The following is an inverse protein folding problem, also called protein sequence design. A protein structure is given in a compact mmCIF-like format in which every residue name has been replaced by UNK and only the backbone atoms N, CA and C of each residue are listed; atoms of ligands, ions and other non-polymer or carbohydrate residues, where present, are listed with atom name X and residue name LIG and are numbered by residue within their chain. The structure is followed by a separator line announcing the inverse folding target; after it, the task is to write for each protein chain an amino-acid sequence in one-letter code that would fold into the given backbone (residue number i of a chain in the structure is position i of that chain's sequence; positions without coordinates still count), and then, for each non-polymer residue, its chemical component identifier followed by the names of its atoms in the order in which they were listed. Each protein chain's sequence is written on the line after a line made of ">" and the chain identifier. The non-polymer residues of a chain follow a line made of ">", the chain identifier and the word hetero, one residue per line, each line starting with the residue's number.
data_IF_234087233478
#
_entry.id   IF_234087233478
#
_cell.length_a   1.000
_cell.length_b   1.000
_cell.length_c   1.000
_cell.angle_alpha   90.00
_cell.angle_beta   90.00
_cell.angle_gamma   90.00
#
_symmetry.space_group_name_H-M   'P 1'
#
loop_
_entity.id
_entity.type
_entity.pdbx_description
1 polymer ?
#
# COMPACT_ATOMS: atom_id res chain seq x y z
N UNK A 1 25.06 -4.61 24.44
CA UNK A 1 24.95 -4.32 23.02
C UNK A 1 26.56 -3.96 23.17
N UNK A 2 27.37 -4.84 23.18
CA UNK A 2 28.89 -4.68 23.89
C UNK A 2 30.06 -4.59 22.96
N UNK A 3 29.82 -4.26 21.36
CA UNK A 3 30.75 -3.90 20.64
C UNK A 3 30.98 -3.57 19.52
N UNK A 4 29.84 -3.01 18.99
CA UNK A 4 29.21 -2.21 17.93
C UNK A 4 30.01 -2.27 16.70
N UNK A 5 29.81 -4.15 16.49
CA UNK A 5 30.60 -4.81 15.30
C UNK A 5 29.53 -4.41 14.16
N UNK A 6 30.28 -4.08 13.00
CA UNK A 6 29.09 -4.05 12.04
C UNK A 6 28.31 -5.71 11.54
N UNK A 7 27.00 -5.38 11.46
CA UNK A 7 26.24 -6.84 11.11
C UNK A 7 26.35 -7.03 9.39
N UNK A 8 26.39 -7.93 9.00
CA UNK A 8 26.70 -8.19 7.47
C UNK A 8 25.68 -8.89 7.32
N UNK A 9 24.42 -8.51 6.87
CA UNK A 9 23.16 -9.27 6.08
C UNK A 9 23.89 -10.80 5.17
N UNK A 10 23.76 -11.77 5.79
CA UNK A 10 24.29 -12.83 5.06
C UNK A 10 22.52 -13.11 4.31
N UNK A 11 22.55 -13.50 2.48
CA UNK A 11 21.61 -14.43 1.99
C UNK A 11 20.37 -15.28 3.09
N UNK A 12 21.64 -16.09 4.18
CA UNK A 12 21.17 -17.10 4.69
C UNK A 12 20.14 -16.37 5.98
N UNK A 13 20.62 -15.32 6.38
CA UNK A 13 19.86 -14.71 7.55
C UNK A 13 18.84 -14.75 8.71
N UNK A 14 17.74 -15.15 7.37
CA UNK A 14 16.53 -15.03 8.11
C UNK A 14 16.04 -16.21 7.27
N UNK A 15 16.72 -17.55 7.25
CA UNK A 15 16.44 -19.12 6.77
C UNK A 15 16.02 -18.95 5.26
N UNK A 16 15.60 -20.26 4.91
CA UNK A 16 15.28 -20.56 3.32
C UNK A 16 14.03 -19.99 3.23
N UNK A 17 13.11 -19.27 3.80
CA UNK A 17 12.35 -18.60 3.48
C UNK A 17 11.76 -17.89 2.43
N UNK A 18 13.32 -16.85 2.53
CA UNK A 18 13.32 -15.63 2.14
C UNK A 18 14.81 -15.57 1.05
N UNK A 19 14.70 -14.91 0.25
CA UNK A 19 15.75 -14.38 -0.34
C UNK A 19 16.48 -12.96 -0.18
N UNK A 20 17.30 -12.93 0.22
CA UNK A 20 18.10 -11.15 0.15
C UNK A 20 18.37 -11.01 -1.00
N UNK A 21 17.38 -9.86 -1.62
CA UNK A 21 18.10 -8.81 -2.93
C UNK A 21 18.77 -7.65 -2.28
N UNK A 22 18.64 -6.66 -2.94
CA UNK A 22 18.78 -5.09 -2.74
C UNK A 22 17.21 -4.33 -3.36
N UNK A 23 16.92 -3.55 -2.93
CA UNK A 23 15.90 -2.91 -3.25
C UNK A 23 16.73 -1.17 -3.47
N UNK A 24 16.03 -0.55 -3.76
CA UNK A 24 15.96 1.02 -4.10
C UNK A 24 15.34 1.69 -3.55
N UNK A 25 15.69 2.60 -2.16
CA UNK A 25 14.20 3.06 -1.57
C UNK A 25 14.61 4.70 -1.79
N UNK A 26 14.10 5.64 -1.94
CA UNK A 26 14.42 7.22 -1.61
C UNK A 26 14.50 7.40 -0.17
N UNK A 27 15.32 7.86 -0.57
CA UNK A 27 15.80 8.84 1.55
C UNK A 27 13.87 9.46 2.04
N UNK A 28 13.94 9.39 3.12
CA UNK A 28 12.96 10.30 3.57
C UNK A 28 13.66 11.46 4.10
N UNK A 29 12.41 12.34 3.28
CA UNK A 29 12.95 13.85 3.11
C UNK A 29 11.37 14.79 2.98
N UNK A 30 10.59 15.40 4.13
CA UNK A 30 9.57 16.10 4.47
C UNK A 30 9.65 17.23 2.94
N UNK A 31 10.95 17.99 2.61
CA UNK A 31 10.73 18.87 1.84
C UNK A 31 10.33 20.29 2.46
N UNK A 32 10.28 20.31 3.93
CA UNK A 32 10.23 21.60 4.40
C UNK A 32 10.90 21.33 6.06
N UNK A 33 11.18 22.74 6.65
CA UNK A 33 11.90 22.42 8.00
C UNK A 33 10.91 21.52 8.89
N UNK A 34 11.55 20.53 10.11
CA UNK A 34 11.07 19.91 10.59
C UNK A 34 10.64 20.39 12.05
N UNK A 35 10.92 21.54 12.13
CA UNK A 35 10.60 22.42 13.44
C UNK A 35 9.61 23.22 12.57
N UNK A 36 9.24 23.54 11.41
CA UNK A 36 7.79 23.78 11.24
C UNK A 36 6.50 23.15 11.80
N UNK A 37 6.34 22.15 12.09
CA UNK A 37 5.52 21.25 12.70
C UNK A 37 5.30 21.73 14.23
N UNK A 38 6.53 22.14 14.94
CA UNK A 38 6.44 22.45 16.29
C UNK A 38 5.87 24.02 16.29
N UNK A 39 5.84 25.11 15.29
CA UNK A 39 6.03 26.63 15.36
C UNK A 39 4.68 26.62 14.72
N UNK A 40 4.15 25.77 13.67
CA UNK A 40 2.69 25.73 13.42
C UNK A 40 2.83 26.44 11.94
N UNK A 41 4.04 27.00 11.58
CA UNK A 41 4.09 28.17 10.57
C UNK A 41 5.15 27.10 9.56
N UNK A 42 4.29 26.74 8.45
CA UNK A 42 5.70 26.49 6.66
C UNK A 42 6.72 26.85 7.02
N UNK A 43 7.85 26.59 7.00
CA UNK A 43 9.43 27.05 6.78
C UNK A 43 10.14 26.36 6.35
N UNK A 44 11.16 27.14 5.50
CA UNK A 44 11.89 26.23 4.60
C UNK A 44 11.56 25.80 3.86
N UNK A 45 10.85 25.52 3.08
CA UNK A 45 10.26 24.52 2.20
C UNK A 45 10.47 24.84 0.81
N UNK A 46 11.56 23.74 0.22
CA UNK A 46 12.55 23.24 -0.60
C UNK A 46 11.79 23.32 -2.03
N UNK A 47 12.82 24.43 -2.69
CA UNK A 47 12.01 24.62 -3.77
C UNK A 47 12.44 23.13 -5.03
N UNK A 48 11.33 22.56 -5.90
CA UNK A 48 11.00 21.60 -6.26
C UNK A 48 10.62 20.32 -5.32
N UNK A 49 10.46 20.56 -4.25
CA UNK A 49 10.49 19.30 -3.17
C UNK A 49 8.97 18.67 -2.82
N UNK A 50 9.05 17.86 -2.14
CA UNK A 50 7.92 16.76 -2.51
C UNK A 50 6.64 17.54 -1.63
N UNK A 51 6.91 18.69 -0.81
CA UNK A 51 6.14 19.39 0.00
C UNK A 51 5.54 20.45 -1.15
N UNK A 52 6.29 21.37 -1.82
CA UNK A 52 6.15 22.41 -2.32
C UNK A 52 5.12 21.94 -4.13
N UNK A 53 5.73 20.87 -4.01
CA UNK A 53 5.36 20.33 -5.62
C UNK A 53 3.34 19.48 -4.86
N UNK A 54 3.40 19.54 -3.85
CA UNK A 54 2.36 19.38 -3.02
C UNK A 54 1.48 20.49 -2.60
N UNK A 55 1.88 21.97 -2.39
CA UNK A 55 1.31 23.52 -2.69
C UNK A 55 1.51 23.96 -1.67
N UNK A 56 2.59 23.18 -0.74
CA UNK A 56 2.98 23.88 0.43
C UNK A 56 3.89 25.05 0.58
N UNK A 57 3.56 25.98 0.85
CA UNK A 57 4.36 27.38 0.79
C UNK A 57 5.25 27.80 1.89
N UNK A 58 6.14 28.45 2.42
CA UNK A 58 6.69 29.19 3.73
C UNK A 58 5.63 30.24 3.81
N UNK A 59 5.54 30.80 5.45
CA UNK A 59 4.67 31.14 5.91
C UNK A 59 2.85 30.77 5.77
N UNK A 60 2.51 29.45 5.09
CA UNK A 60 1.30 28.78 5.27
C UNK A 60 1.27 28.30 7.11
N UNK A 61 -0.19 28.46 7.65
CA UNK A 61 -0.23 28.13 9.01
C UNK A 61 -0.13 26.88 8.84
N UNK A 62 0.34 25.96 9.64
CA UNK A 62 0.11 24.52 9.57
C UNK A 62 -1.26 24.58 11.06
N UNK A 63 -2.36 23.62 10.19
CA UNK A 63 -3.45 23.32 11.90
C UNK A 63 -3.48 21.93 11.92
N UNK A 64 -3.23 21.20 11.45
CA UNK A 64 -2.81 19.42 11.45
C UNK A 64 -2.02 19.19 10.80
N UNK A 65 -1.58 17.61 10.96
CA UNK A 65 -0.77 17.05 10.37
C UNK A 65 -0.80 15.58 11.02
N UNK A 66 -0.19 14.67 10.04
CA UNK A 66 -0.22 13.12 10.32
C UNK A 66 1.34 12.86 9.43
N UNK A 67 2.33 12.75 10.17
CA UNK A 67 3.84 12.21 9.80
C UNK A 67 4.48 11.15 10.71
N UNK A 68 4.30 10.28 9.28
CA UNK A 68 5.49 8.54 9.86
C UNK A 68 6.61 8.91 9.74
N UNK A 69 7.54 9.12 10.68
CA UNK A 69 9.03 9.48 10.40
C UNK A 69 10.08 8.18 9.43
N UNK A 70 10.78 8.32 8.67
CA UNK A 70 11.09 7.48 8.46
C UNK A 70 10.55 6.43 7.00
N UNK A 71 9.39 6.50 7.02
CA UNK A 71 8.23 5.69 6.24
C UNK A 71 7.91 6.51 4.61
N UNK A 72 8.78 6.24 4.07
CA UNK A 72 8.33 7.16 2.65
C UNK A 72 7.13 6.81 1.69
N UNK A 73 6.79 5.15 2.41
CA UNK A 73 5.53 4.43 1.72
C UNK A 73 3.67 5.16 2.06
N UNK A 74 3.90 6.26 3.66
CA UNK A 74 3.19 6.30 4.18
C UNK A 74 3.12 7.62 3.82
N UNK A 75 2.20 8.08 3.34
CA UNK A 75 1.72 9.60 2.85
C UNK A 75 1.89 10.67 4.31
N UNK A 76 2.60 12.02 3.76
CA UNK A 76 2.15 12.71 5.03
C UNK A 76 1.32 13.53 4.31
N UNK A 77 0.34 13.71 5.47
CA UNK A 77 -0.95 14.56 5.56
C UNK A 77 -0.32 15.97 6.19
N UNK A 78 -1.24 17.29 5.82
CA UNK A 78 -1.30 18.68 5.96
C UNK A 78 -2.58 19.29 6.48
N UNK A 79 -3.06 19.97 6.98
CA UNK A 79 -3.93 20.87 6.95
C UNK A 79 -3.39 22.24 6.80
N UNK A 80 -3.40 22.90 6.04
CA UNK A 80 -2.27 24.14 5.69
C UNK A 80 -3.47 24.95 5.87
N UNK A 81 -3.10 26.75 6.34
CA UNK A 81 -4.48 27.28 6.07
C UNK A 81 -3.46 28.47 5.16
N UNK A 82 -3.87 29.02 4.13
CA UNK A 82 -3.54 29.74 2.99
C UNK A 82 -3.87 31.10 3.73
N UNK A 83 -2.51 32.23 3.31
CA UNK A 83 -2.98 33.86 3.72
C UNK A 83 -4.44 34.44 3.10
N UNK A 84 -5.01 34.19 2.63
CA UNK A 84 -6.44 34.29 2.44
C UNK A 84 -7.22 33.51 3.64
N UNK A 85 -6.86 32.90 4.17
CA UNK A 85 -7.67 32.07 5.32
C UNK A 85 -8.00 31.36 5.46
N UNK A 86 -7.98 30.60 3.84
CA UNK A 86 -8.89 29.17 3.36
C UNK A 86 -7.63 28.20 4.14
N UNK A 87 -8.89 26.82 4.31
CA UNK A 87 -8.11 25.47 5.10
C UNK A 87 -8.14 24.74 3.94
N UNK A 88 -6.99 24.02 3.36
CA UNK A 88 -6.76 23.31 2.91
C UNK A 88 -6.24 21.99 3.44
N UNK A 89 -6.28 20.87 2.71
CA UNK A 89 -5.59 19.24 3.20
C UNK A 89 -4.46 19.35 1.63
N UNK A 90 -3.25 18.72 2.47
CA UNK A 90 -2.12 18.34 1.39
C UNK A 90 -1.66 17.07 2.04
N UNK A 91 -1.70 16.26 0.50
CA UNK A 91 -1.05 14.81 0.96
C UNK A 91 0.03 14.67 -0.29
N UNK A 92 1.58 14.15 0.29
CA UNK A 92 2.41 13.90 -0.67
C UNK A 92 3.10 12.93 -0.02
N UNK A 93 3.85 11.83 -0.37
CA UNK A 93 4.84 11.03 -0.12
C UNK A 93 6.58 11.50 0.26
N UNK A 94 7.03 11.87 1.36
CA UNK A 94 8.23 12.45 1.62
C UNK A 94 9.30 11.51 1.48
N UNK A 95 9.26 11.54 -0.18
CA UNK A 95 10.64 11.51 -1.04
C UNK A 95 11.82 11.52 -1.66
N UNK A 96 12.90 11.65 -0.83
CA UNK A 96 13.83 13.07 -1.01
C UNK A 96 14.35 12.43 -2.37
N UNK A 97 15.03 13.12 -2.60
CA UNK A 97 15.63 13.32 -4.12
C UNK A 97 17.26 12.28 -4.27
N UNK A 98 17.69 12.01 -2.94
CA UNK A 98 18.51 10.74 -3.08
C UNK A 98 17.78 9.45 -2.76
N UNK A 99 18.20 8.27 -3.61
CA UNK A 99 18.02 6.76 -3.59
C UNK A 99 19.25 6.26 -2.76
N UNK A 100 19.03 5.25 -1.38
CA UNK A 100 19.47 4.55 -0.69
C UNK A 100 19.10 2.96 -1.27
N UNK A 101 20.39 2.26 -1.49
CA UNK A 101 20.54 1.43 -1.94
C UNK A 101 20.33 0.31 -0.16
N UNK A 102 18.92 -0.28 -0.15
CA UNK A 102 18.59 -1.24 1.26
C UNK A 102 18.56 -2.61 1.04
N UNK A 103 19.14 -3.77 2.01
CA UNK A 103 19.27 -5.03 1.41
C UNK A 103 17.69 -5.29 1.73
N UNK A 104 17.06 -6.27 0.75
CA UNK A 104 15.46 -6.13 1.23
C UNK A 104 15.45 -8.00 1.13
N UNK A 105 14.72 -8.23 2.06
CA UNK A 105 14.32 -10.07 1.89
C UNK A 105 13.04 -9.95 1.45
N UNK A 106 12.58 -10.51 0.56
CA UNK A 106 11.80 -11.42 -0.31
C UNK A 106 11.45 -12.44 0.14
N UNK A 107 9.55 -12.75 0.49
CA UNK A 107 9.53 -14.57 0.49
C UNK A 107 9.91 -14.83 -0.73
N UNK A 108 10.29 -16.49 -0.88
CA UNK A 108 10.30 -17.56 -1.85
C UNK A 108 8.95 -17.63 -1.69
N UNK A 109 8.58 -18.00 -3.01
CA UNK A 109 7.04 -17.95 -3.93
C UNK A 109 7.17 -19.51 -2.89
N UNK A 110 5.95 -19.65 -2.46
CA UNK A 110 5.41 -21.08 -1.83
C UNK A 110 6.48 -21.39 -0.93
N UNK A 111 7.16 -20.82 0.07
CA UNK A 111 8.31 -20.28 0.95
C UNK A 111 7.20 -21.18 2.38
N UNK A 112 6.21 -20.82 2.58
CA UNK A 112 5.45 -21.68 3.26
C UNK A 112 4.91 -22.71 3.33
N UNK A 113 5.03 -23.98 2.46
CA UNK A 113 4.61 -24.84 1.85
C UNK A 113 6.38 -26.05 1.64
N UNK A 114 7.01 -25.26 1.62
CA UNK A 114 8.19 -25.68 1.63
C UNK A 114 8.82 -26.56 2.90
N UNK A 115 9.48 -27.86 3.10
CA UNK A 115 9.58 -27.93 4.49
C UNK A 115 10.90 -27.78 5.29
N UNK A 116 11.72 -27.27 4.06
CA UNK A 116 12.78 -26.77 4.89
C UNK A 116 12.13 -25.04 5.26
N UNK A 117 11.63 -24.25 5.12
CA UNK A 117 10.85 -23.61 5.90
C UNK A 117 10.01 -23.87 6.59
N UNK A 118 9.19 -24.42 7.05
CA UNK A 118 8.39 -24.98 7.93
C UNK A 118 9.45 -25.53 9.03
N UNK A 119 10.27 -26.27 8.69
CA UNK A 119 11.15 -26.88 9.70
C UNK A 119 12.32 -25.16 10.25
N UNK A 120 12.59 -24.43 9.49
CA UNK A 120 13.32 -23.12 9.89
C UNK A 120 12.34 -22.49 11.17
N UNK A 121 11.25 -22.39 10.66
CA UNK A 121 10.27 -21.82 11.34
C UNK A 121 9.84 -22.15 12.92
N UNK A 122 10.22 -23.31 13.14
CA UNK A 122 10.01 -24.22 14.58
C UNK A 122 8.94 -24.84 14.43
N UNK A 123 8.02 -24.79 13.35
CA UNK A 123 7.01 -25.70 12.69
C UNK A 123 6.97 -27.64 12.86
N UNK A 124 8.22 -27.67 13.17
CA UNK A 124 9.01 -29.37 12.97
C UNK A 124 8.55 -30.20 11.87
N UNK A 125 8.68 -31.28 12.26
CA UNK A 125 7.77 -32.57 11.66
C UNK A 125 6.89 -32.91 11.86
N UNK A 126 5.99 -32.19 12.77
CA UNK A 126 5.00 -32.24 13.30
C UNK A 126 3.94 -31.83 11.59
N UNK A 127 4.42 -30.54 11.27
CA UNK A 127 4.04 -29.86 10.48
C UNK A 127 4.01 -30.71 8.91
N UNK A 128 4.78 -31.51 8.80
CA UNK A 128 5.46 -32.34 7.18
C UNK A 128 4.71 -33.16 7.83
N UNK A 129 4.53 -34.03 8.63
CA UNK A 129 3.07 -35.21 8.87
C UNK A 129 1.93 -34.27 8.64
N UNK A 130 1.70 -33.42 8.71
CA UNK A 130 0.05 -32.62 9.07
C UNK A 130 0.02 -32.56 7.38
N UNK A 131 1.22 -31.78 6.59
CA UNK A 131 1.06 -32.27 5.11
C UNK A 131 0.89 -33.14 4.51
N UNK A 132 1.73 -34.55 5.14
CA UNK A 132 1.16 -35.34 4.10
C UNK A 132 0.32 -35.71 4.24
N UNK A 133 -0.62 -35.90 5.77
CA UNK A 133 -1.55 -36.56 5.86
C UNK A 133 -2.89 -35.70 4.66
N UNK A 134 -2.52 -34.18 4.69
CA UNK A 134 -3.48 -33.77 4.61
C UNK A 134 -3.43 -33.72 2.54
N UNK A 135 -2.40 -34.46 2.07
CA UNK A 135 -2.02 -34.55 0.91
C UNK A 135 -2.55 -35.82 0.28
N UNK A 136 -1.81 -37.24 1.23
CA UNK A 136 -2.69 -38.48 0.98
C UNK A 136 -4.66 -38.58 1.37
N UNK A 137 -5.07 -37.56 1.88
CA UNK A 137 -6.67 -37.07 2.01
C UNK A 137 -6.80 -36.54 0.64
N UNK A 138 -6.10 -35.51 0.01
CA UNK A 138 -6.93 -35.01 -1.34
C UNK A 138 -6.38 -36.13 -2.92
N UNK A 139 -5.65 -36.91 -2.34
CA UNK A 139 -5.37 -38.20 -3.13
C UNK A 139 -6.41 -39.15 -3.75
N UNK A 140 -6.64 -39.52 -2.14
CA UNK A 140 -7.87 -40.33 -2.27
C UNK A 140 -9.62 -39.70 -2.20
N UNK A 141 -9.62 -38.49 -1.84
CA UNK A 141 -10.58 -37.84 -2.83
C UNK A 141 -10.64 -37.53 -4.23
N UNK A 142 -9.35 -37.20 -4.89
CA UNK A 142 -9.26 -38.10 -6.54
C UNK A 142 -9.94 -39.19 -6.76
N UNK A 143 -9.54 -40.26 -6.47
CA UNK A 143 -9.57 -41.74 -6.37
C UNK A 143 -10.82 -41.92 -6.06
N UNK A 144 -11.30 -41.65 -5.29
CA UNK A 144 -12.81 -41.53 -5.20
C UNK A 144 -14.15 -41.05 -6.41
N UNK A 145 -13.40 -39.78 -6.67
CA UNK A 145 -13.99 -39.26 -7.68
C UNK A 145 -13.80 -40.03 -8.93
N UNK A 146 -12.87 -40.69 -9.03
CA UNK A 146 -12.25 -41.07 -10.76
C UNK A 146 -12.87 -42.78 -10.50
N UNK A 147 -13.82 -43.14 -9.19
CA UNK A 147 -13.92 -44.64 -9.00
C UNK A 147 -16.08 -44.64 -9.38
N UNK A 148 -16.13 -43.30 -9.40
CA UNK A 148 -17.77 -43.13 -9.36
C UNK A 148 -18.23 -43.31 -11.10
N UNK A 149 -16.56 -42.86 -11.94
CA UNK A 149 -17.51 -42.72 -13.41
C UNK A 149 -17.36 -44.18 -14.00
N UNK A 150 -16.55 -44.82 -13.72
CA UNK A 150 -16.30 -45.88 -14.52
C UNK A 150 -17.76 -47.17 -14.75
N UNK A 151 -18.89 -46.84 -14.75
CA UNK A 151 -19.62 -47.83 -15.18
C UNK A 151 -20.70 -47.34 -15.72
N UNK A 152 -20.15 -47.29 -17.34
CA UNK A 152 -21.55 -47.07 -18.27
C UNK A 152 -21.25 -47.37 -19.66
N UNK A 153 -21.54 -49.11 -19.56
CA UNK A 153 -21.06 -49.80 -21.19
C UNK A 153 -21.97 -49.87 -21.99
N UNK A 154 -22.02 -49.87 -23.23
CA UNK A 154 -22.02 -49.94 -24.54
C UNK A 154 -22.90 -49.30 -25.13
N UNK A 155 -22.24 -48.36 -26.47
CA UNK A 155 -23.67 -47.92 -27.42
C UNK A 155 -23.47 -47.37 -28.84
N UNK A 156 -22.61 -48.36 -29.71
CA UNK A 156 -22.47 -48.64 -30.84
C UNK A 156 -23.40 -47.98 -31.51
N UNK A 157 -22.68 -46.62 -32.65
CA UNK A 157 -24.04 -46.33 -33.67
C UNK A 157 -22.58 -45.34 -34.42
N UNK A 158 -22.99 -45.86 -35.76
CA UNK A 158 -21.89 -45.11 -37.19
C UNK A 158 -22.81 -44.30 -37.57
N UNK A 159 -21.94 -43.26 -38.35
CA UNK A 159 -22.14 -42.24 -39.67
C UNK A 159 -22.55 -41.42 -39.89
N UNK A 160 -22.59 -40.42 -40.88
CA UNK A 160 -22.82 -39.18 -41.97
C UNK A 160 -23.03 -38.19 -41.42
N UNK A 161 -22.81 -36.37 -41.88
CA UNK A 161 -23.32 -35.72 -42.01
C UNK A 161 -22.96 -34.46 -42.03
N UNK A 162 -22.19 -33.86 -43.26
CA UNK A 162 -22.26 -32.35 -43.43
C UNK A 162 -23.10 -31.26 -42.98
N UNK A 163 -22.70 -30.25 -42.67
CA UNK A 163 -23.53 -29.07 -42.19
C UNK A 163 -22.39 -27.66 -42.21
N UNK A 164 -22.15 -26.67 -43.21
CA UNK A 164 -21.73 -25.65 -43.34
C UNK A 164 -23.12 -24.45 -42.72
N UNK A 165 -22.34 -23.82 -41.79
CA UNK A 165 -23.03 -22.42 -41.22
C UNK A 165 -22.57 -21.41 -40.65
N UNK A 166 -22.42 -20.20 -41.30
CA UNK A 166 -22.09 -19.07 -40.77
C UNK A 166 -22.72 -18.19 -39.83
N UNK A 167 -22.34 -16.99 -39.45
CA UNK A 167 -23.01 -16.20 -38.97
C UNK A 167 -22.79 -16.60 -36.94
N UNK A 168 -22.80 -15.50 -36.44
CA UNK A 168 -22.70 -14.26 -36.55
C UNK A 168 -23.70 -13.58 -35.50
N UNK A 169 -22.82 -12.72 -34.24
CA UNK A 169 -23.23 -12.05 -33.26
C UNK A 169 -22.73 -11.45 -32.57
N UNK A 170 -22.92 -10.04 -32.50
CA UNK A 170 -22.65 -8.88 -32.35
C UNK A 170 -23.49 -9.08 -30.66
N UNK A 171 -23.10 -8.59 -29.39
CA UNK A 171 -24.03 -8.29 -28.66
C UNK A 171 -23.29 -6.94 -27.88
N UNK A 172 -23.81 -6.07 -27.86
CA UNK A 172 -23.71 -4.74 -27.23
C UNK A 172 -24.10 -4.64 -26.20
N UNK A 173 -24.03 -3.59 -24.85
CA UNK A 173 -24.88 -3.05 -24.00
C UNK A 173 -24.45 -4.18 -22.40
N UNK A 174 -24.51 -3.18 -21.70
CA UNK A 174 -25.16 -1.93 -20.85
C UNK A 174 -24.62 -1.22 -20.04
N UNK A 175 -24.51 0.19 -20.16
CA UNK A 175 -24.01 1.26 -19.12
C UNK A 175 -24.65 1.18 -17.96
N UNK A 176 -24.63 1.54 -16.90
CA UNK A 176 -25.94 1.47 -15.87
C UNK A 176 -25.50 2.87 -14.79
N UNK A 177 -25.58 3.65 -15.16
CA UNK A 177 -25.80 5.08 -14.34
C UNK A 177 -26.67 5.31 -13.92
N UNK A 178 -26.98 5.40 -12.23
CA UNK A 178 -27.75 6.13 -11.37
C UNK A 178 -27.37 7.02 -9.98
N UNK A 179 -27.94 7.68 -9.42
CA UNK A 179 -27.87 9.07 -9.55
C UNK A 179 -27.80 9.69 -8.35
N UNK A 180 -27.63 10.44 -7.78
CA UNK A 180 -28.01 12.30 -7.02
C UNK A 180 -28.19 11.76 -5.92
N UNK A 181 -27.70 12.54 -4.95
CA UNK A 181 -27.88 12.98 -3.78
C UNK A 181 -27.63 14.38 -3.45
N UNK A 182 -28.52 15.20 -2.96
CA UNK A 182 -28.64 16.67 -3.05
C UNK A 182 -29.87 17.23 -1.87
N UNK A 183 -29.06 17.57 -0.94
CA UNK A 183 -29.76 18.71 0.01
C UNK A 183 -28.33 19.23 0.93
N UNK A 184 -27.62 20.51 1.10
CA UNK A 184 -28.59 21.71 1.98
C UNK A 184 -28.63 21.56 3.46
N UNK A 185 -27.93 22.63 3.80
CA UNK A 185 -28.17 23.04 5.23
C UNK A 185 -27.25 23.71 5.27
N UNK A 186 -27.45 25.52 5.03
CA UNK A 186 -27.71 26.28 6.03
C UNK A 186 -26.77 27.64 6.72
N UNK A 187 -26.61 28.42 6.15
CA UNK A 187 -26.15 29.47 6.46
C UNK A 187 -26.41 30.02 8.14
N UNK A 188 -25.46 30.43 9.04
CA UNK A 188 -25.45 31.26 10.21
C UNK A 188 -24.58 32.47 10.23
N UNK A 189 -24.64 33.35 9.75
CA UNK A 189 -23.30 34.63 10.07
C UNK A 189 -23.25 35.42 11.12
N UNK A 190 -21.99 35.94 11.95
CA UNK A 190 -21.78 36.18 13.16
C UNK A 190 -20.89 37.65 13.16
N UNK A 191 -21.24 38.74 12.92
CA UNK A 191 -20.38 40.09 13.32
C UNK A 191 -19.98 40.12 14.66
N UNK A 192 -18.64 40.59 14.24
CA UNK A 192 -17.86 41.19 15.37
C UNK A 192 -16.79 41.83 15.26
N UNK A 193 -16.30 42.97 14.27
CA UNK A 193 -16.26 44.59 14.92
C UNK A 193 -15.13 44.28 16.10
N UNK A 194 -13.87 44.85 15.52
CA UNK A 194 -12.94 46.14 15.50
C UNK A 194 -12.51 45.93 17.48
N UNK A 195 -11.34 45.85 18.02
CA UNK A 195 -10.41 47.05 18.23
C UNK A 195 -9.38 47.11 17.93
N UNK A 196 -8.88 48.22 17.50
CA UNK A 196 -7.52 48.30 17.34
C UNK A 196 -7.06 49.49 19.03
N UNK A 197 -5.16 48.78 19.03
CA UNK A 197 -4.75 48.74 20.14
C UNK A 197 -3.27 49.13 19.77
N UNK A 198 -2.92 50.64 19.77
CA UNK A 198 -1.49 51.35 19.93
C UNK A 198 -0.01 50.39 20.01
N UNK A 199 0.35 51.11 19.22
CA UNK A 199 2.12 51.62 19.34
C UNK A 199 2.59 52.20 20.57
N UNK A 200 3.79 50.81 21.23
CA UNK A 200 4.33 51.45 22.05
C UNK A 200 6.04 51.03 21.88
N UNK A 201 6.50 52.68 21.56
CA UNK A 201 7.81 53.13 22.03
C UNK A 201 8.29 54.46 22.17
N UNK A 202 9.11 54.70 22.88
CA UNK A 202 10.85 54.51 23.59
C UNK A 202 10.54 54.77 25.03
N UNK A 203 11.30 54.59 24.98
CA UNK A 203 12.65 54.97 26.09
C UNK A 203 13.97 53.97 25.85
#
# INVERSE_FOLDING_TARGET
>A
IDRGVPFVFRPDTLGPCFKLGTGRQPEWWLGFDRNALSTGVASGVAPGGPAEAAGLRDGMAIRGYRVVHGDVSQPVWLQVQDSDGSLRTLSYTAAGPRERELPRYTPVAQSLQQPACQGWLGQGPSAEREAEIASARKGKRGAAASAATGKRKGGKATATGGGKGKAGGKAATKSSAMPGGKAAGKAAAAKGSSKAGKAHKPA
#
